data_IF_569484797090
#
_entry.id   IF_569484797090
#
_cell.length_a   1.000
_cell.length_b   1.000
_cell.length_c   1.000
_cell.angle_alpha   90.00
_cell.angle_beta   90.00
_cell.angle_gamma   90.00
#
_symmetry.space_group_name_H-M   'P 1'
#
loop_
_entity.id
_entity.type
_entity.pdbx_description
1 polymer ?
#
# COMPACT_ATOMS: atom_id res chain seq x y z
N UNK A 1 32.14 12.21 5.94
CA UNK A 1 31.19 11.85 7.01
C UNK A 1 31.17 10.14 7.14
N UNK A 2 31.54 8.91 7.53
CA UNK A 2 31.11 7.51 7.93
C UNK A 2 29.99 7.76 8.68
N UNK A 3 28.55 7.71 8.13
CA UNK A 3 27.48 7.61 8.82
C UNK A 3 27.47 6.04 9.03
N UNK A 4 27.36 5.48 10.59
CA UNK A 4 27.37 4.34 10.68
C UNK A 4 25.87 3.61 10.58
N UNK A 5 24.87 4.13 10.39
CA UNK A 5 23.71 3.62 10.42
C UNK A 5 23.55 3.46 8.42
N UNK A 6 23.95 4.12 7.65
CA UNK A 6 24.60 4.02 6.54
C UNK A 6 25.25 2.75 5.77
N UNK A 7 26.52 2.27 7.12
CA UNK A 7 26.90 1.18 6.45
C UNK A 7 26.45 -0.24 6.98
N UNK A 8 25.30 -0.25 7.56
CA UNK A 8 24.56 -1.53 7.65
C UNK A 8 24.22 -2.12 6.41
N UNK A 9 23.78 -3.51 6.14
CA UNK A 9 23.53 -4.00 5.04
C UNK A 9 21.61 -3.56 4.99
N UNK A 10 21.39 -3.31 3.58
CA UNK A 10 19.98 -2.62 3.50
C UNK A 10 19.02 -3.36 4.34
N UNK A 11 18.71 -4.66 4.37
CA UNK A 11 17.40 -5.78 5.32
C UNK A 11 17.88 -5.10 6.61
N UNK A 12 18.98 -4.47 7.06
CA UNK A 12 19.09 -4.08 8.83
C UNK A 12 18.13 -2.81 9.03
N UNK A 13 18.95 -1.99 7.80
CA UNK A 13 18.05 -0.47 7.94
C UNK A 13 16.43 -0.67 7.42
N UNK A 14 16.18 -1.87 6.71
CA UNK A 14 14.93 -1.78 6.56
C UNK A 14 13.88 -2.22 7.45
N UNK A 15 14.75 -3.36 8.17
CA UNK A 15 14.28 -3.98 9.62
C UNK A 15 13.92 -2.97 11.01
N UNK A 16 15.10 -1.71 10.82
CA UNK A 16 14.65 -0.32 11.62
C UNK A 16 13.33 0.19 11.10
N UNK A 17 13.83 0.52 10.11
CA UNK A 17 12.31 1.45 9.32
C UNK A 17 10.93 0.62 9.60
N UNK A 18 11.14 -0.39 9.54
CA UNK A 18 9.54 -0.68 9.67
C UNK A 18 9.20 -0.74 10.96
N UNK A 19 9.31 -0.42 12.29
CA UNK A 19 9.21 0.40 12.94
C UNK A 19 8.60 1.79 13.13
N UNK A 20 8.73 2.13 12.06
CA UNK A 20 8.27 4.10 11.72
C UNK A 20 6.94 3.57 10.79
N UNK A 21 6.24 4.40 10.53
CA UNK A 21 4.66 4.51 10.10
C UNK A 21 5.48 5.30 8.42
N UNK A 22 4.29 4.73 7.24
CA UNK A 22 4.89 5.49 6.01
C UNK A 22 4.89 6.80 6.18
N UNK A 23 4.43 7.96 6.62
CA UNK A 23 4.82 8.88 7.07
C UNK A 23 5.89 9.63 7.57
N UNK A 24 6.58 9.18 8.47
CA UNK A 24 7.49 8.78 9.05
C UNK A 24 8.96 9.12 7.86
N UNK A 25 8.79 7.51 7.43
CA UNK A 25 9.49 7.17 6.08
C UNK A 25 9.92 7.96 5.11
N UNK A 26 8.53 8.56 4.80
CA UNK A 26 8.60 9.97 3.80
C UNK A 26 9.45 10.82 4.37
N UNK A 27 9.26 11.22 5.32
CA UNK A 27 9.99 12.05 5.76
C UNK A 27 11.82 11.60 5.81
N UNK A 28 11.74 10.95 6.37
CA UNK A 28 13.52 10.87 6.40
C UNK A 28 14.29 10.37 4.62
N UNK A 29 13.39 10.56 3.67
CA UNK A 29 13.56 10.88 2.13
C UNK A 29 14.66 12.11 2.05
N UNK A 30 14.37 13.07 3.14
CA UNK A 30 15.02 14.19 2.88
C UNK A 30 16.57 14.08 3.71
N UNK A 31 17.01 13.17 4.19
CA UNK A 31 17.84 13.36 5.07
C UNK A 31 19.15 13.42 3.99
N UNK A 32 19.08 12.12 2.96
CA UNK A 32 20.48 11.98 2.37
C UNK A 32 20.07 10.83 0.56
N UNK A 33 21.31 10.86 -0.49
CA UNK A 33 20.81 10.24 -1.07
C UNK A 33 20.05 8.39 -1.28
N UNK A 34 21.46 8.24 -0.27
CA UNK A 34 21.22 6.60 0.06
C UNK A 34 19.93 6.50 1.11
N UNK A 35 19.44 7.75 1.70
CA UNK A 35 18.91 7.04 2.62
C UNK A 35 16.84 7.17 1.83
N UNK A 36 17.10 8.51 0.82
CA UNK A 36 16.01 8.46 -0.07
C UNK A 36 16.00 7.00 -0.98
N UNK A 37 17.04 6.41 -1.38
CA UNK A 37 16.64 5.46 -2.35
C UNK A 37 16.48 4.12 -1.26
N UNK A 38 16.56 4.07 -0.29
CA UNK A 38 16.32 2.77 0.89
C UNK A 38 14.72 3.41 1.14
N UNK A 39 14.35 4.37 1.72
CA UNK A 39 13.23 4.80 1.70
C UNK A 39 11.91 4.24 0.28
N UNK A 40 12.72 5.07 -0.67
CA UNK A 40 11.65 4.95 -1.86
C UNK A 40 11.71 3.26 -2.30
N UNK A 41 12.21 2.15 -1.87
CA UNK A 41 12.25 0.94 -2.03
C UNK A 41 10.98 0.71 -1.03
N UNK A 42 11.13 0.96 0.44
CA UNK A 42 10.10 0.54 1.22
C UNK A 42 8.76 1.13 1.17
N UNK A 43 8.89 2.44 0.92
CA UNK A 43 7.22 2.90 0.39
C UNK A 43 6.44 2.37 -0.82
N UNK A 44 7.61 1.97 -2.00
CA UNK A 44 6.69 1.64 -3.29
C UNK A 44 6.60 -0.01 -2.80
N UNK A 45 7.22 -0.61 -2.12
CA UNK A 45 6.43 -2.13 -1.49
C UNK A 45 5.55 -1.73 -0.43
N UNK A 46 5.63 -1.32 0.35
CA UNK A 46 4.20 -1.00 0.75
C UNK A 46 3.39 -0.40 0.41
N UNK A 47 3.02 0.32 -0.89
CA UNK A 47 1.93 0.61 -1.57
C UNK A 47 1.69 -0.59 -2.55
N UNK A 48 2.68 -1.33 -3.36
CA UNK A 48 2.00 -2.38 -3.91
C UNK A 48 1.51 -3.63 -2.93
N UNK A 49 1.70 -3.72 -2.21
CA UNK A 49 1.40 -4.47 -1.09
C UNK A 49 -0.03 -4.19 -0.39
N UNK A 50 -0.63 -2.89 -0.28
CA UNK A 50 -1.84 -2.07 -0.36
C UNK A 50 -2.78 -2.62 -1.76
N UNK A 51 -1.89 -2.41 -3.11
CA UNK A 51 -2.83 -2.24 -3.98
C UNK A 51 -3.15 -4.54 -4.25
N UNK A 52 -2.13 -4.87 -3.83
CA UNK A 52 -2.49 -6.45 -3.71
C UNK A 52 -3.87 -6.99 -2.64
N UNK A 53 -3.57 -6.04 -1.36
CA UNK A 53 -4.48 -6.37 -0.69
C UNK A 53 -5.62 -6.16 -1.29
N UNK A 54 -6.07 -4.81 -1.81
CA UNK A 54 -7.31 -4.02 -1.70
C UNK A 54 -7.78 -5.33 -2.92
N UNK A 55 -7.30 -5.60 -4.27
CA UNK A 55 -7.18 -7.09 -5.03
C UNK A 55 -7.63 -7.89 -4.67
N UNK A 56 -7.66 -8.68 -4.07
CA UNK A 56 -8.20 -9.80 -3.00
C UNK A 56 -9.36 -9.37 -2.26
N UNK A 57 -9.77 -8.08 -1.83
CA UNK A 57 -10.37 -7.81 -1.15
C UNK A 57 -11.69 -8.01 -1.96
N UNK A 58 -11.76 -6.75 -3.14
CA UNK A 58 -12.32 -6.74 -4.02
C UNK A 58 -12.68 -8.05 -4.74
N UNK A 59 -11.78 -9.32 -5.19
CA UNK A 59 -12.23 -10.02 -5.76
C UNK A 59 -13.24 -11.05 -4.85
N UNK A 60 -13.07 -11.26 -3.33
CA UNK A 60 -13.65 -11.61 -2.74
C UNK A 60 -15.10 -11.16 -2.54
N UNK A 61 -15.68 -10.25 -2.52
CA UNK A 61 -16.96 -9.51 -2.82
C UNK A 61 -17.51 -9.46 -4.08
N UNK A 62 -17.01 -9.66 -5.03
CA UNK A 62 -17.10 -9.84 -6.19
C UNK A 62 -17.76 -11.20 -6.61
N UNK A 63 -16.88 -12.25 -5.91
CA UNK A 63 -17.46 -14.17 -6.03
C UNK A 63 -18.61 -13.09 -5.40
N UNK A 64 -18.59 -12.89 -4.71
CA UNK A 64 -20.23 -13.14 -3.70
C UNK A 64 -21.19 -12.43 -4.05
N UNK A 65 -21.17 -11.73 -5.21
CA UNK A 65 -22.28 -10.90 -5.66
C UNK A 65 -22.90 -11.85 -6.65
N UNK A 66 -24.15 -11.68 -7.28
CA UNK A 66 -25.06 -11.92 -7.96
C UNK A 66 -24.55 -11.41 -9.30
N UNK A 67 -24.88 -12.14 -10.76
CA UNK A 67 -23.89 -11.91 -11.88
C UNK A 67 -24.95 -10.81 -12.22
N UNK A 68 -26.18 -10.40 -12.27
CA UNK A 68 -27.21 -9.33 -12.50
C UNK A 68 -27.33 -8.48 -11.89
N UNK A 69 -27.25 -7.16 -12.64
CA UNK A 69 -27.49 -5.79 -11.95
C UNK A 69 -28.59 -5.37 -11.16
N UNK A 70 -29.90 -6.14 -11.22
CA UNK A 70 -30.95 -5.94 -10.97
C UNK A 70 -30.71 -6.34 -9.49
N UNK A 71 -30.20 -7.41 -9.46
CA UNK A 71 -29.86 -8.16 -8.00
C UNK A 71 -28.95 -8.08 -7.21
N UNK A 72 -27.68 -7.38 -7.58
CA UNK A 72 -26.41 -6.90 -7.72
C UNK A 72 -26.92 -5.55 -6.39
N UNK A 73 -27.89 -4.42 -7.29
CA UNK A 73 -28.39 -3.25 -6.46
C UNK A 73 -29.14 -3.63 -4.78
N UNK A 74 -29.60 -4.89 -4.72
CA UNK A 74 -30.09 -5.26 -3.23
C UNK A 74 -29.69 -6.14 -2.64
N UNK A 75 -28.35 -6.54 -2.98
CA UNK A 75 -27.75 -7.32 -2.12
C UNK A 75 -26.76 -6.50 -0.81
N UNK A 76 -26.48 -7.22 0.52
CA UNK A 76 -25.97 -7.18 1.79
C UNK A 76 -24.50 -5.85 0.76
N UNK A 77 -23.19 -6.73 0.45
CA UNK A 77 -22.16 -6.41 -0.21
C UNK A 77 -22.17 -5.08 -1.57
N UNK A 78 -23.25 -4.84 -1.86
CA UNK A 78 -23.60 -3.53 -3.25
C UNK A 78 -22.70 -2.43 -2.64
N UNK A 79 -22.86 -1.82 -1.40
CA UNK A 79 -22.00 -1.01 -0.93
C UNK A 79 -20.56 -0.86 -0.54
N UNK A 80 -20.57 -2.28 -0.30
CA UNK A 80 -19.05 -3.07 0.10
C UNK A 80 -17.94 -2.23 -0.98
N UNK A 81 -18.73 -3.34 -2.56
CA UNK A 81 -18.38 -3.25 -3.49
C UNK A 81 -17.85 -1.57 -4.60
N UNK A 82 -18.89 -0.54 -3.99
CA UNK A 82 -19.07 0.71 -4.55
C UNK A 82 -17.95 1.28 -3.61
N UNK A 83 -17.93 1.22 -2.43
CA UNK A 83 -16.77 1.62 -1.40
C UNK A 83 -15.14 1.24 -1.88
N UNK A 84 -15.19 -0.17 -2.73
CA UNK A 84 -14.23 -0.62 -3.36
C UNK A 84 -13.71 -0.21 -4.41
N UNK A 85 -14.31 0.17 -4.91
CA UNK A 85 -14.14 0.86 -6.92
C UNK A 85 -13.74 2.21 -6.48
N UNK A 86 -14.35 3.10 -5.48
CA UNK A 86 -14.08 4.34 -5.24
C UNK A 86 -12.58 4.20 -4.85
N UNK A 87 -12.31 3.28 -3.72
CA UNK A 87 -11.18 3.04 -3.10
C UNK A 87 -9.98 2.63 -4.64
N UNK A 88 -10.44 1.91 -5.19
CA UNK A 88 -9.15 1.38 -6.64
C UNK A 88 -9.12 2.90 -7.64
N UNK A 89 -10.24 3.28 -7.31
CA UNK A 89 -9.65 4.71 -8.43
C UNK A 89 -8.95 5.44 -7.66
N UNK A 90 -9.04 5.61 -6.27
CA UNK A 90 -7.76 6.53 -5.74
C UNK A 90 -6.84 5.79 -5.98
N UNK A 91 -6.50 4.54 -5.62
CA UNK A 91 -5.53 3.98 -5.92
C UNK A 91 -4.14 4.11 -7.03
N UNK A 92 -5.12 3.76 -8.27
CA UNK A 92 -4.70 4.11 -9.59
C UNK A 92 -4.18 5.46 -10.00
N UNK A 93 -4.43 6.45 -9.30
CA UNK A 93 -3.89 7.95 -9.52
C UNK A 93 -2.70 7.95 -8.75
N UNK A 94 -2.35 7.27 -7.51
CA UNK A 94 -1.23 7.35 -6.99
C UNK A 94 -0.03 6.89 -7.35
#
# INVERSE_FOLDING_TARGET
>A
QNNPLLGLPIVAIETILSFLSYDEISLLRSVCKRMDMICQRVLNQGFLKVERYHSLCQRQVKAQLRQRESERRNHSLARHADILAAVETRLSLL
#
